data_IF_353887461921
#
_entry.id   IF_353887461921
#
_cell.length_a   1.000
_cell.length_b   1.000
_cell.length_c   1.000
_cell.angle_alpha   90.00
_cell.angle_beta   90.00
_cell.angle_gamma   90.00
#
_symmetry.space_group_name_H-M   'P 1'
#
loop_
_entity.id
_entity.type
_entity.pdbx_description
1 polymer ?
#
# COMPACT_ATOMS: atom_id res chain seq x y z
N UNK A 1 5.87 4.44 16.72
CA UNK A 1 5.66 5.08 16.35
C UNK A 1 5.69 4.87 14.70
N UNK A 2 4.88 4.18 14.23
CA UNK A 2 4.70 4.14 13.16
C UNK A 2 3.67 3.86 12.79
N UNK A 3 3.35 3.96 12.22
CA UNK A 3 1.99 3.73 11.00
C UNK A 3 2.01 2.56 10.36
N UNK A 4 1.19 2.48 9.72
CA UNK A 4 1.05 1.22 8.97
C UNK A 4 1.73 1.11 8.32
N UNK A 5 2.69 0.47 8.54
CA UNK A 5 3.70 0.29 7.59
C UNK A 5 3.62 -1.46 6.83
N UNK A 6 3.99 -2.10 6.06
CA UNK A 6 4.32 -3.17 5.56
C UNK A 6 5.27 -3.62 6.32
N UNK A 7 5.19 -4.80 6.83
CA UNK A 7 6.42 -5.34 7.51
C UNK A 7 6.62 -6.69 6.86
N UNK A 8 5.84 -7.43 6.12
CA UNK A 8 6.38 -7.99 4.82
C UNK A 8 5.74 -8.43 3.93
N UNK A 9 6.70 -8.74 3.03
CA UNK A 9 5.90 -8.77 1.67
C UNK A 9 6.03 -9.94 0.63
N UNK A 10 5.25 -11.08 1.36
CA UNK A 10 5.76 -12.62 0.73
C UNK A 10 4.98 -12.74 -1.06
N UNK A 11 5.84 -13.56 -1.41
CA UNK A 11 5.83 -13.70 -3.13
C UNK A 11 4.74 -14.22 -3.02
N UNK A 12 3.99 -14.34 -4.29
CA UNK A 12 2.96 -15.51 -4.25
C UNK A 12 3.55 -16.45 -5.14
N UNK A 13 4.07 -16.57 -5.56
CA UNK A 13 4.84 -17.72 -6.00
C UNK A 13 6.11 -17.73 -6.33
N UNK A 14 6.54 -17.34 -6.02
CA UNK A 14 7.70 -17.50 -5.52
C UNK A 14 9.12 -17.96 -6.39
N UNK A 15 8.77 -18.40 -7.10
CA UNK A 15 9.66 -19.12 -7.90
C UNK A 15 11.05 -18.41 -7.94
N UNK A 16 11.53 -18.14 -6.93
CA UNK A 16 12.51 -18.36 -7.05
C UNK A 16 12.78 -16.81 -7.20
N UNK A 17 13.03 -16.48 -7.76
CA UNK A 17 13.71 -15.63 -8.14
C UNK A 17 14.07 -14.91 -7.26
N UNK A 18 14.32 -14.60 -6.95
CA UNK A 18 15.41 -14.12 -6.34
C UNK A 18 16.46 -12.94 -6.65
N UNK A 19 16.05 -12.91 -7.40
CA UNK A 19 17.11 -11.43 -7.89
C UNK A 19 16.55 -10.38 -7.59
N UNK A 20 16.52 -10.40 -7.23
CA UNK A 20 15.71 -8.88 -7.29
C UNK A 20 15.59 -8.08 -7.10
N UNK A 21 15.19 -7.53 -6.87
CA UNK A 21 14.60 -6.82 -7.23
C UNK A 21 14.51 -5.77 -6.32
N UNK A 22 14.00 -4.49 -6.88
CA UNK A 22 14.26 -3.13 -6.59
C UNK A 22 13.70 -3.28 -5.34
N UNK A 23 12.30 -3.94 -5.44
CA UNK A 23 11.27 -4.04 -3.97
C UNK A 23 11.41 -5.19 -3.98
N UNK A 24 11.72 -5.45 -2.75
CA UNK A 24 11.98 -7.13 -2.27
C UNK A 24 10.50 -7.65 -2.18
N UNK A 25 10.22 -8.68 -2.87
CA UNK A 25 9.23 -9.31 -2.84
C UNK A 25 8.06 -9.11 -4.01
N UNK A 26 8.56 -8.33 -4.39
CA UNK A 26 7.53 -7.25 -5.76
C UNK A 26 7.60 -7.71 -7.18
N UNK A 27 8.85 -8.90 -7.05
CA UNK A 27 8.63 -9.07 -8.18
C UNK A 27 8.36 -9.72 -9.15
N UNK A 28 6.93 -10.58 -8.63
CA UNK A 28 6.75 -11.33 -9.03
C UNK A 28 4.77 -10.48 -9.28
N UNK A 29 4.01 -10.56 -10.31
CA UNK A 29 2.64 -10.14 -10.71
C UNK A 29 1.64 -9.69 -9.76
N UNK A 30 1.66 -10.48 -8.14
CA UNK A 30 0.82 -10.61 -7.59
C UNK A 30 1.53 -11.09 -6.03
N UNK A 31 1.74 -10.76 -5.22
CA UNK A 31 2.04 -10.62 -3.78
C UNK A 31 1.22 -11.04 -2.81
N UNK A 32 1.56 -11.22 -1.58
CA UNK A 32 0.81 -11.31 0.01
C UNK A 32 1.58 -10.19 0.71
N UNK A 33 0.86 -8.95 0.97
CA UNK A 33 1.27 -8.13 2.52
C UNK A 33 0.91 -8.29 3.52
N UNK A 34 1.79 -8.19 4.44
CA UNK A 34 1.14 -8.47 5.54
C UNK A 34 0.91 -6.86 6.68
N UNK A 35 -0.08 -6.36 7.53
CA UNK A 35 -0.14 -5.06 7.74
C UNK A 35 0.22 -4.79 8.61
N UNK A 36 1.08 -3.77 9.26
CA UNK A 36 0.97 -3.52 10.41
C UNK A 36 0.87 -1.99 10.66
N UNK A 37 0.57 -1.65 11.61
CA UNK A 37 0.31 -0.65 12.33
C UNK A 37 -1.52 -0.21 12.18
N UNK A 38 -1.70 0.90 12.87
CA UNK A 38 -2.97 1.22 12.50
C UNK A 38 -3.40 2.19 11.49
N UNK A 39 -2.41 2.81 10.58
CA UNK A 39 -2.65 4.09 9.96
C UNK A 39 -3.96 3.68 8.84
N UNK A 40 -4.12 2.54 8.53
CA UNK A 40 -5.40 2.00 7.84
C UNK A 40 -7.01 1.57 8.24
N UNK A 41 -6.74 1.94 9.53
CA UNK A 41 -7.87 1.13 10.42
C UNK A 41 -8.92 2.65 10.18
N UNK A 42 -10.00 1.84 10.42
CA UNK A 42 -10.53 0.64 10.02
C UNK A 42 -10.53 -0.15 8.63
N UNK A 43 -10.53 0.06 7.50
CA UNK A 43 -10.40 -0.40 6.42
C UNK A 43 -9.38 -1.52 6.35
N UNK A 44 -8.47 -1.37 6.77
CA UNK A 44 -7.18 -2.23 6.94
C UNK A 44 -6.34 -2.21 8.43
N UNK A 45 -6.64 -3.38 8.63
CA UNK A 45 -6.24 -3.25 10.97
C UNK A 45 -5.03 -3.93 10.88
N UNK A 46 -3.83 -4.25 11.71
CA UNK A 46 -2.77 -4.74 11.93
C UNK A 46 -3.07 -6.01 11.78
N UNK A 47 -2.38 -6.77 10.93
CA UNK A 47 -2.56 -7.72 11.28
C UNK A 47 -3.17 -8.37 9.65
N UNK A 48 -3.91 -7.56 9.14
CA UNK A 48 -4.20 -8.22 7.57
C UNK A 48 -3.54 -8.77 6.88
N UNK A 49 -3.74 -9.39 5.79
CA UNK A 49 -2.95 -9.97 5.32
C UNK A 49 -3.48 -9.82 3.76
N UNK A 50 -3.03 -9.02 2.77
CA UNK A 50 -3.17 -8.27 1.57
C UNK A 50 -3.42 -8.86 -0.18
N UNK A 51 -3.89 -9.26 -0.90
CA UNK A 51 -3.44 -9.54 -2.35
C UNK A 51 -2.86 -8.48 -2.74
N UNK A 52 -1.86 -8.16 -3.08
CA UNK A 52 -1.22 -6.82 -4.08
C UNK A 52 -0.76 -7.32 -5.32
N UNK A 53 -1.28 -6.32 -6.34
CA UNK A 53 -0.88 -6.49 -7.73
C UNK A 53 0.19 -5.65 -7.95
N UNK A 54 0.88 -5.96 -9.01
CA UNK A 54 2.26 -5.14 -9.19
C UNK A 54 1.78 -3.89 -10.26
N UNK A 55 2.03 -2.63 -9.81
CA UNK A 55 1.66 -1.67 -10.41
C UNK A 55 2.78 -1.00 -11.54
N UNK A 56 2.96 -1.43 -12.50
CA UNK A 56 3.74 -0.73 -13.92
C UNK A 56 3.72 0.90 -14.03
N UNK A 57 2.62 1.43 -13.96
CA UNK A 57 1.71 2.29 -14.78
C UNK A 57 1.41 3.31 -13.80
N UNK A 58 1.74 4.23 -13.46
CA UNK A 58 1.10 5.36 -12.63
C UNK A 58 -0.34 5.65 -13.18
N UNK A 59 -0.57 5.56 -14.66
CA UNK A 59 -2.25 5.78 -14.67
C UNK A 59 -2.83 4.43 -14.85
N UNK A 60 -2.62 3.89 -14.07
CA UNK A 60 -3.32 1.98 -13.56
C UNK A 60 -3.89 2.81 -12.50
N UNK A 61 -3.67 3.68 -11.54
CA UNK A 61 -3.62 4.48 -10.46
C UNK A 61 -4.73 5.81 -10.19
N UNK A 62 -5.46 4.97 -9.19
CA UNK A 62 -6.86 6.03 -9.42
C UNK A 62 -7.11 6.83 -8.06
N UNK A 63 -7.88 7.53 -7.90
CA UNK A 63 -8.11 7.74 -6.83
C UNK A 63 -9.01 7.21 -6.46
N UNK A 64 -8.41 6.99 -4.66
CA UNK A 64 -9.39 5.72 -3.92
C UNK A 64 -9.08 4.50 -3.76
N UNK A 65 -7.61 4.08 -5.05
CA UNK A 65 -7.37 2.58 -4.37
C UNK A 65 -6.23 2.76 -3.52
N UNK A 66 -6.51 1.44 -3.10
CA UNK A 66 -5.64 1.16 -1.69
C UNK A 66 -4.68 0.64 -2.32
N UNK A 67 -2.81 1.44 -1.72
CA UNK A 67 -2.21 0.85 -2.44
C UNK A 67 -0.98 0.95 -1.97
N UNK A 68 -0.26 0.04 -2.50
CA UNK A 68 1.71 -0.01 -1.84
C UNK A 68 2.50 0.66 -2.18
N UNK A 69 2.47 1.40 -1.30
CA UNK A 69 3.47 2.43 -2.09
C UNK A 69 5.09 3.20 -1.11
N UNK A 70 5.68 3.46 -1.92
CA UNK A 70 6.91 3.92 -0.94
C UNK A 70 7.56 5.37 -1.31
N UNK A 71 8.27 6.11 -0.05
CA UNK A 71 8.53 7.25 -0.11
C UNK A 71 9.88 7.64 -0.70
N UNK A 72 10.14 8.59 -1.49
CA UNK A 72 11.63 8.42 -1.78
C UNK A 72 12.53 8.88 -0.65
N UNK A 73 11.50 9.61 0.29
CA UNK A 73 12.01 10.21 1.55
C UNK A 73 12.81 9.04 2.83
N UNK A 74 11.77 7.74 2.35
CA UNK A 74 12.38 6.89 3.49
C UNK A 74 12.06 5.33 2.32
N UNK A 75 13.10 5.13 1.70
CA UNK A 75 13.22 4.08 0.83
C UNK A 75 12.83 2.94 0.99
N UNK A 76 13.26 2.52 2.36
CA UNK A 76 13.37 1.42 2.51
C UNK A 76 11.67 1.07 3.37
N UNK A 77 11.33 1.65 3.41
CA UNK A 77 9.52 1.59 3.86
C UNK A 77 8.70 1.20 2.85
N UNK A 78 8.07 0.68 3.02
CA UNK A 78 6.86 0.02 2.26
C UNK A 78 5.49 0.37 3.27
N UNK A 79 4.53 1.26 3.07
CA UNK A 79 3.31 1.18 3.20
C UNK A 79 2.17 0.90 2.32
N UNK A 80 0.82 0.68 3.50
CA UNK A 80 -0.18 0.63 2.75
C UNK A 80 -1.27 2.44 2.74
N UNK A 81 -1.59 2.72 1.87
CA UNK A 81 -2.35 3.93 2.06
C UNK A 81 -3.13 3.88 1.01
N UNK A 82 -4.40 4.79 0.63
CA UNK A 82 -5.14 5.24 -0.23
C UNK A 82 -4.96 6.67 -1.21
N UNK A 83 -4.52 6.05 -2.37
CA UNK A 83 -4.73 7.47 -3.21
C UNK A 83 -5.47 8.54 -3.19
N UNK A 84 -4.95 9.76 -3.35
CA UNK A 84 -6.06 10.84 -3.13
C UNK A 84 -6.09 11.29 -4.26
N UNK A 85 -4.82 11.63 -5.20
CA UNK A 85 -5.03 11.84 -5.97
C UNK A 85 -3.31 11.91 -6.80
N UNK A 86 -3.04 11.81 -8.10
CA UNK A 86 -2.03 12.05 -8.89
C UNK A 86 -1.01 13.22 -8.22
N UNK A 87 -0.32 13.14 -8.40
CA UNK A 87 0.61 14.69 -8.31
C UNK A 87 2.38 14.43 -9.37
N UNK A 88 2.63 15.94 -9.99
CA UNK A 88 4.36 15.76 -10.26
C UNK A 88 4.99 14.10 -9.84
N UNK A 89 5.46 13.23 -10.13
CA UNK A 89 6.36 12.78 -10.04
C UNK A 89 6.08 11.26 -9.29
N UNK A 90 4.42 11.32 -9.06
CA UNK A 90 3.94 9.82 -8.52
C UNK A 90 2.45 10.31 -7.60
N UNK A 91 2.26 10.01 -6.39
CA UNK A 91 0.73 10.21 -6.01
C UNK A 91 1.23 10.79 -4.29
N UNK A 92 -0.08 11.11 -4.07
CA UNK A 92 -0.52 12.33 -2.82
C UNK A 92 -1.24 10.89 -1.86
N UNK A 93 -1.03 10.08 -1.31
CA UNK A 93 -1.45 8.92 -0.55
C UNK A 93 -2.19 9.31 1.33
N UNK A 94 -2.81 9.12 1.22
CA UNK A 94 -2.85 9.31 2.85
C UNK A 94 -3.47 7.92 3.61
N UNK A 95 -3.42 7.78 4.84
CA UNK A 95 -4.08 7.05 5.49
C UNK A 95 -5.38 6.79 6.11
N UNK A 96 -6.27 6.05 5.94
CA UNK A 96 -7.55 5.97 6.38
C UNK A 96 -7.77 6.25 7.71
N UNK A 97 -7.13 6.11 8.57
CA UNK A 97 -6.92 6.69 10.07
C UNK A 97 -6.45 7.35 10.03
N UNK A 98 -7.58 8.60 10.52
CA UNK A 98 -7.75 10.06 10.69
C UNK A 98 -6.95 10.32 11.84
N UNK A 99 -6.30 9.91 12.47
CA UNK A 99 -5.40 10.04 13.67
C UNK A 99 -4.19 9.61 13.48
N UNK A 100 -3.73 9.31 12.81
CA UNK A 100 -2.36 8.90 12.34
C UNK A 100 -2.04 9.46 10.83
N UNK A 101 -0.69 10.40 10.75
CA UNK A 101 -0.11 11.38 9.66
C UNK A 101 0.51 11.03 9.03
N UNK A 102 1.28 9.66 9.16
CA UNK A 102 2.49 9.78 8.32
C UNK A 102 2.26 8.84 7.14
N UNK A 103 1.85 9.90 6.01
CA UNK A 103 2.15 9.73 4.44
C UNK A 103 2.23 10.75 3.70
N UNK A 104 1.95 11.23 3.14
CA UNK A 104 1.79 12.21 2.04
C UNK A 104 2.18 13.72 2.72
N UNK A 105 0.88 13.59 4.00
CA UNK A 105 1.68 14.78 4.59
C UNK A 105 2.56 14.82 5.50
N UNK A 106 3.19 13.52 5.93
CA UNK A 106 4.67 14.41 6.08
C UNK A 106 6.13 13.84 4.94
N UNK A 107 5.80 13.14 4.37
CA UNK A 107 6.88 12.59 3.78
C UNK A 107 6.55 13.38 2.13
N UNK A 108 5.39 13.88 1.70
CA UNK A 108 4.99 14.44 0.26
C UNK A 108 4.81 13.35 -0.66
N UNK A 109 5.21 13.40 -1.76
CA UNK A 109 5.02 12.69 -2.78
C UNK A 109 5.15 10.73 -2.96
N UNK A 110 4.41 10.01 -3.06
CA UNK A 110 4.58 8.73 -3.38
C UNK A 110 4.81 8.17 -4.20
N UNK A 111 5.72 6.98 -4.22
CA UNK A 111 5.89 5.98 -5.66
C UNK A 111 5.07 4.76 -5.25
N UNK A 112 3.67 4.88 -6.44
CA UNK A 112 3.01 3.48 -5.79
C UNK A 112 3.83 2.45 -6.51
N UNK A 113 3.67 1.12 -6.02
CA UNK A 113 4.43 -0.18 -6.32
C UNK A 113 3.54 -1.33 -6.57
N UNK A 114 2.67 -1.04 -5.74
CA UNK A 114 1.46 -2.26 -6.13
C UNK A 114 -0.28 -1.73 -5.71
N UNK A 115 -0.99 -2.24 -5.95
CA UNK A 115 -2.42 -1.41 -6.08
C UNK A 115 -3.40 -3.24 -4.97
N UNK A 116 -3.70 -2.77 -4.20
CA UNK A 116 -4.43 -4.00 -2.98
C UNK A 116 -5.93 -4.34 -3.84
N UNK A 117 -5.72 -5.46 -4.00
CA UNK A 117 -6.77 -6.06 -4.90
C UNK A 117 -8.04 -6.61 -3.72
N UNK A 118 -7.45 -6.86 -2.73
CA UNK A 118 -8.32 -7.29 -1.90
C UNK A 118 -7.83 -8.02 -0.67
N UNK A 119 -8.19 -8.21 0.49
CA UNK A 119 -7.81 -8.82 2.06
C UNK A 119 -8.13 -10.48 1.89
N UNK A 120 -6.89 -11.01 2.06
CA UNK A 120 -6.81 -12.48 1.94
C UNK A 120 -7.40 -13.57 2.93
N UNK A 121 -6.91 -12.39 4.16
CA UNK A 121 -7.10 -12.95 5.72
C UNK A 121 -6.88 -11.52 6.49
N UNK A 122 -7.91 -11.71 7.73
CA UNK A 122 -8.75 -12.90 8.00
C UNK A 122 -10.04 -13.29 7.22
N UNK A 123 -10.69 -11.84 6.79
CA UNK A 123 -12.06 -11.65 6.17
C UNK A 123 -11.93 -11.29 4.61
N UNK A 124 -11.64 -12.64 3.87
CA UNK A 124 -11.32 -12.55 2.53
C UNK A 124 -12.75 -11.22 1.28
N UNK A 125 -12.04 -10.78 1.05
CA UNK A 125 -13.22 -9.73 0.53
C UNK A 125 -12.43 -8.32 -0.45
N UNK A 126 -13.23 -7.42 -1.36
CA UNK A 126 -12.88 -6.31 -1.45
C UNK A 126 -12.77 -5.16 -0.51
N UNK A 127 -11.82 -4.23 -0.76
CA UNK A 127 -11.45 -3.35 0.46
C UNK A 127 -12.71 -2.13 0.39
N UNK A 128 -13.36 -1.53 1.42
CA UNK A 128 -14.41 -0.98 1.27
C UNK A 128 -14.33 -0.09 0.50
N UNK A 129 -14.57 1.15 -0.37
CA UNK A 129 -14.37 2.63 -0.66
C UNK A 129 -13.87 3.49 0.32
N UNK A 130 -13.15 4.03 0.40
CA UNK A 130 -13.18 5.63 1.34
C UNK A 130 -14.54 6.01 1.73
N UNK A 131 -14.20 6.10 3.27
CA UNK A 131 -15.16 6.74 3.90
C UNK A 131 -15.41 8.04 3.37
N UNK A 132 -16.79 8.08 3.63
CA UNK A 132 -17.40 9.23 3.02
C UNK A 132 -16.75 10.13 3.70
N UNK A 133 -16.03 10.92 2.74
CA UNK A 133 -15.15 11.59 3.18
C UNK A 133 -15.93 12.75 3.10
N UNK A 134 -16.20 12.87 3.73
CA UNK A 134 -17.17 14.37 3.50
C UNK A 134 -16.39 15.09 3.79
N UNK A 135 -16.39 16.13 3.66
CA UNK A 135 -15.28 17.15 3.78
C UNK A 135 -14.87 17.78 5.23
#
# INVERSE_FOLDING_TARGET
MSSATLLAVIHGDSAGDDAHPPVPGLDGAVVMARVTGPSMSPTVRHGDRLLVRRVRSAAAVRPGDVVLARFPARPELLVVKRVRRAVPGGHWVEGDNRFVEDDSRAFGTAVVVGRVVGRLWPRPGRLPPPAAQRP
#
